data_IF_389548448696
#
_entry.id   IF_389548448696
#
_cell.length_a   1.000
_cell.length_b   1.000
_cell.length_c   1.000
_cell.angle_alpha   90.00
_cell.angle_beta   90.00
_cell.angle_gamma   90.00
#
_symmetry.space_group_name_H-M   'P 1'
#
loop_
_entity.id
_entity.type
_entity.pdbx_description
1 polymer ?
#
# COMPACT_ATOMS: atom_id res chain seq x y z
N UNK A 1 -1.96 22.62 11.57
CA UNK A 1 -2.07 21.93 10.43
C UNK A 1 -2.29 23.03 9.55
N UNK A 2 -1.76 22.57 8.25
CA UNK A 2 -1.73 23.88 7.11
C UNK A 2 -3.43 23.96 6.74
N UNK A 3 -3.69 25.30 6.24
CA UNK A 3 -4.90 25.55 5.97
C UNK A 3 -5.12 24.58 4.35
N UNK A 4 -6.37 24.44 4.06
CA UNK A 4 -6.95 23.67 3.00
C UNK A 4 -6.25 24.63 1.75
N UNK A 5 -6.32 25.63 1.73
CA UNK A 5 -6.26 26.49 0.59
C UNK A 5 -4.76 26.63 0.38
N UNK A 6 -3.66 26.59 0.97
CA UNK A 6 -1.98 26.97 1.27
C UNK A 6 -1.48 25.92 0.45
N UNK A 7 -2.44 24.73 1.47
CA UNK A 7 -2.36 22.94 1.17
C UNK A 7 -2.77 22.73 -0.47
N UNK A 8 -3.08 23.30 -1.26
CA UNK A 8 -3.56 23.48 -2.64
C UNK A 8 -2.65 24.20 -3.29
N UNK A 9 -2.33 25.35 -2.90
CA UNK A 9 -1.02 26.20 -3.26
C UNK A 9 0.84 25.65 -3.64
N UNK A 10 1.12 24.77 -2.36
CA UNK A 10 1.85 24.13 -2.54
C UNK A 10 1.74 22.53 -3.47
N UNK A 11 0.75 22.07 -3.69
CA UNK A 11 0.60 21.34 -4.29
C UNK A 11 0.92 20.06 -3.56
N UNK A 12 0.47 19.47 -2.66
CA UNK A 12 0.36 18.69 -1.63
C UNK A 12 -0.49 17.41 -1.99
N UNK A 13 0.01 16.53 -1.81
CA UNK A 13 -0.94 15.34 -2.80
C UNK A 13 -1.63 15.63 -4.03
N UNK A 14 -1.02 16.45 -4.64
CA UNK A 14 -0.99 16.48 -6.25
C UNK A 14 -0.04 15.78 -7.03
N UNK A 15 -0.12 14.60 -7.39
CA UNK A 15 0.66 13.76 -8.54
C UNK A 15 0.33 14.31 -9.69
N UNK A 16 1.48 14.60 -10.68
CA UNK A 16 1.38 14.49 -12.21
C UNK A 16 0.94 13.53 -12.62
N UNK A 17 -0.26 13.43 -13.29
CA UNK A 17 -1.03 12.37 -14.14
C UNK A 17 -0.17 11.23 -14.59
N UNK A 18 1.14 11.85 -15.30
CA UNK A 18 2.17 11.12 -16.29
C UNK A 18 3.52 11.41 -16.27
N UNK A 19 4.26 11.90 -15.04
CA UNK A 19 5.09 11.57 -14.70
C UNK A 19 5.73 10.87 -13.87
N UNK A 20 5.30 9.60 -13.56
CA UNK A 20 5.20 8.54 -12.81
C UNK A 20 5.06 7.03 -13.83
N UNK A 21 5.88 6.61 -14.49
CA UNK A 21 5.78 5.40 -15.02
C UNK A 21 5.96 3.87 -14.32
N UNK A 22 5.46 3.17 -14.45
CA UNK A 22 5.28 1.97 -13.67
C UNK A 22 6.53 1.37 -13.79
N UNK A 23 7.59 1.56 -14.35
CA UNK A 23 8.72 0.88 -14.44
C UNK A 23 9.79 1.87 -13.10
N UNK A 24 9.61 2.85 -13.36
CA UNK A 24 9.95 4.06 -12.16
C UNK A 24 9.18 3.24 -10.67
N UNK A 25 8.08 3.55 -10.89
CA UNK A 25 7.49 2.95 -9.62
C UNK A 25 7.82 1.47 -9.06
N UNK A 26 8.15 0.91 -9.95
CA UNK A 26 8.69 -0.96 -9.67
C UNK A 26 10.20 -0.68 -8.43
N UNK A 27 10.89 0.39 -9.20
CA UNK A 27 12.04 0.44 -8.04
C UNK A 27 11.75 0.34 -6.84
N UNK A 28 10.71 1.54 -6.30
CA UNK A 28 10.22 1.77 -5.33
C UNK A 28 9.76 0.75 -4.33
N UNK A 29 9.28 -0.10 -5.25
CA UNK A 29 8.48 -1.47 -4.91
C UNK A 29 10.10 -2.66 -4.42
N UNK A 30 10.80 -2.59 -4.75
CA UNK A 30 12.11 -3.10 -4.57
C UNK A 30 12.45 -2.58 -3.10
N UNK A 31 12.94 -1.74 -2.91
CA UNK A 31 13.45 -1.01 -1.45
C UNK A 31 12.46 -0.89 -0.50
N UNK A 32 11.10 -0.95 -0.99
CA UNK A 32 9.75 -1.19 -0.23
C UNK A 32 9.69 -2.61 0.82
N UNK A 33 10.01 -3.49 -0.92
CA UNK A 33 9.89 -5.07 -0.35
C UNK A 33 11.04 -5.65 0.60
N UNK A 34 12.27 -4.79 0.62
CA UNK A 34 13.45 -5.00 1.44
C UNK A 34 13.36 -4.73 2.77
N UNK A 35 13.28 -3.39 2.72
CA UNK A 35 12.81 -2.73 4.02
C UNK A 35 11.90 -3.36 5.05
N UNK A 36 10.40 -4.02 4.46
CA UNK A 36 9.85 -4.88 4.89
C UNK A 36 9.63 -6.53 5.15
N UNK A 37 10.85 -6.38 4.23
CA UNK A 37 10.97 -8.11 4.57
C UNK A 37 12.24 -7.85 5.87
N UNK A 38 12.96 -6.33 6.05
CA UNK A 38 14.05 -6.85 7.04
C UNK A 38 13.52 -6.62 8.63
N UNK A 39 12.03 -5.41 8.57
CA UNK A 39 11.18 -5.43 9.39
C UNK A 39 10.49 -6.14 10.20
N UNK A 40 10.18 -7.34 9.60
CA UNK A 40 9.62 -8.62 10.12
C UNK A 40 10.21 -9.60 10.12
N UNK A 41 12.27 -9.48 10.20
CA UNK A 41 12.78 -10.34 10.73
C UNK A 41 12.99 -11.80 9.30
N UNK A 42 12.46 -11.64 8.20
CA UNK A 42 11.76 -12.51 6.84
C UNK A 42 12.95 -12.89 6.10
N UNK A 43 13.90 -14.09 6.19
CA UNK A 43 14.90 -14.71 5.37
C UNK A 43 14.10 -15.23 3.94
N UNK A 44 15.33 -15.56 2.97
CA UNK A 44 14.40 -16.21 1.37
C UNK A 44 13.81 -17.85 1.91
N UNK A 45 12.99 -17.86 1.62
CA UNK A 45 12.20 -19.27 2.15
C UNK A 45 11.24 -19.27 3.11
N UNK A 46 11.25 -18.08 4.13
CA UNK A 46 10.12 -18.28 5.27
C UNK A 46 8.99 -17.76 4.74
N UNK A 47 7.92 -18.59 5.75
CA UNK A 47 6.40 -18.11 5.64
C UNK A 47 6.14 -17.67 6.79
N UNK A 48 5.04 -16.54 5.87
CA UNK A 48 4.76 -16.20 7.27
C UNK A 48 3.59 -17.05 8.38
N UNK A 49 3.70 -16.91 10.00
CA UNK A 49 2.96 -17.81 10.83
C UNK A 49 1.58 -17.54 10.26
N UNK A 50 0.97 -19.08 10.80
CA UNK A 50 -0.43 -18.76 10.23
C UNK A 50 -1.25 -17.95 11.73
N UNK A 51 -2.82 -17.59 11.44
CA UNK A 51 -3.39 -17.11 12.37
C UNK A 51 -3.29 -18.05 13.91
N UNK A 52 -3.18 -19.16 13.85
CA UNK A 52 -3.23 -20.48 15.10
C UNK A 52 -2.07 -20.49 16.14
N UNK A 53 -1.00 -19.75 14.92
CA UNK A 53 0.63 -19.49 15.99
C UNK A 53 0.60 -17.57 16.92
N UNK A 54 1.02 -18.12 17.92
CA UNK A 54 1.07 -17.24 19.05
C UNK A 54 1.99 -15.73 18.55
N UNK A 55 2.73 -16.35 17.06
CA UNK A 55 4.02 -15.34 16.77
C UNK A 55 2.71 -14.47 15.95
N UNK A 56 1.59 -14.48 15.27
CA UNK A 56 1.29 -13.81 14.38
C UNK A 56 0.50 -12.27 14.72
N UNK A 57 0.20 -12.11 15.80
CA UNK A 57 -0.45 -11.43 16.77
C UNK A 57 0.64 -10.15 16.45
N UNK A 58 1.97 -10.48 17.18
CA UNK A 58 2.87 -9.27 17.16
C UNK A 58 3.09 -8.93 15.77
N UNK A 59 3.47 -9.93 14.78
CA UNK A 59 3.60 -9.97 13.17
C UNK A 59 2.75 -9.29 12.37
N UNK A 60 1.31 -9.00 12.78
CA UNK A 60 0.09 -8.83 12.30
C UNK A 60 0.50 -7.19 12.37
N UNK A 61 0.67 -6.32 13.92
CA UNK A 61 0.87 -5.38 14.43
C UNK A 61 2.09 -4.58 13.70
N UNK A 62 2.74 -5.30 13.48
CA UNK A 62 3.98 -4.84 13.07
C UNK A 62 3.75 -4.49 11.35
N UNK A 63 2.99 -5.36 10.21
CA UNK A 63 2.31 -5.05 9.25
C UNK A 63 1.27 -4.47 9.03
N UNK A 64 0.59 -3.92 10.49
CA UNK A 64 -0.41 -3.12 10.23
C UNK A 64 0.24 -1.04 10.44
N UNK A 65 1.67 -1.47 11.12
CA UNK A 65 1.86 -0.15 11.29
C UNK A 65 2.82 0.16 10.05
N UNK A 66 3.81 -1.10 9.50
CA UNK A 66 3.94 -0.57 7.98
C UNK A 66 3.67 0.48 7.08
N UNK A 67 4.54 1.19 6.34
CA UNK A 67 4.28 2.43 5.55
C UNK A 67 4.20 1.39 4.60
N UNK A 68 2.77 2.26 3.47
CA UNK A 68 2.12 1.32 2.75
C UNK A 68 2.66 1.90 1.00
N UNK A 69 4.06 3.13 1.26
CA UNK A 69 4.27 3.64 -0.02
C UNK A 69 4.95 2.53 -0.60
N UNK A 70 5.01 2.42 -1.68
CA UNK A 70 6.21 1.47 -3.02
C UNK A 70 5.39 -0.21 -2.43
N UNK A 71 4.43 0.00 -1.86
CA UNK A 71 3.63 -1.70 -2.04
C UNK A 71 3.25 -2.15 -2.92
N UNK A 72 3.63 -3.19 -4.10
CA UNK A 72 3.30 -3.40 -5.15
C UNK A 72 1.52 -4.44 -4.37
N UNK A 73 0.48 -3.53 -4.90
CA UNK A 73 -0.60 -4.37 -4.16
C UNK A 73 -1.70 -4.79 -5.68
N UNK A 74 -2.61 -5.46 -5.30
CA UNK A 74 -3.72 -6.26 -6.16
C UNK A 74 -4.81 -5.68 -5.42
N UNK A 75 -5.86 -5.09 -6.21
CA UNK A 75 -7.64 -4.98 -5.86
C UNK A 75 -8.41 -6.20 -6.22
N UNK A 76 -8.11 -7.06 -5.11
CA UNK A 76 -8.91 -8.48 -5.27
C UNK A 76 -10.49 -7.58 -5.45
N UNK A 77 -10.97 -7.08 -4.02
CA UNK A 77 -12.34 -6.55 -4.04
C UNK A 77 -12.55 -5.04 -4.41
N UNK A 78 -13.38 -4.73 -4.39
CA UNK A 78 -14.00 -3.29 -4.68
C UNK A 78 -15.48 -3.04 -5.21
N UNK A 79 -15.92 -2.18 -4.44
CA UNK A 79 -17.56 -1.55 -4.71
C UNK A 79 -17.38 -0.92 -6.19
N UNK A 80 -16.34 -0.38 -6.39
CA UNK A 80 -16.25 -0.06 -8.18
C UNK A 80 -15.15 -1.48 -8.60
N UNK A 81 -16.39 -1.41 -9.83
CA UNK A 81 -15.97 -2.89 -10.46
C UNK A 81 -14.63 -2.73 -11.84
N UNK A 82 -14.29 -1.65 -12.24
CA UNK A 82 -13.73 -1.06 -12.79
C UNK A 82 -11.84 -1.21 -12.42
N UNK A 83 -11.77 -1.18 -10.93
CA UNK A 83 -10.80 -1.46 -10.12
C UNK A 83 -10.40 -2.61 -9.31
N UNK A 84 -11.34 -3.52 -9.71
CA UNK A 84 -11.36 -5.04 -9.20
C UNK A 84 -9.58 -5.66 -10.49
N UNK A 85 -9.43 -6.50 -9.77
CA UNK A 85 -7.94 -7.09 -10.54
C UNK A 85 -6.94 -6.37 -11.03
N UNK A 86 -7.25 -4.94 -10.43
CA UNK A 86 -5.88 -3.39 -11.12
C UNK A 86 -4.87 -4.45 -9.75
N UNK A 87 -3.60 -4.12 -10.73
CA UNK A 87 -2.41 -4.23 -10.50
C UNK A 87 -1.36 -3.43 -10.64
N UNK A 88 -0.80 -2.40 -8.93
CA UNK A 88 0.17 -1.62 -9.44
C UNK A 88 0.62 -0.89 -8.01
N UNK A 89 1.63 0.01 -7.95
CA UNK A 89 2.51 -0.16 -6.79
C UNK A 89 1.92 1.47 -6.32
N UNK A 90 1.87 1.50 -4.95
CA UNK A 90 1.11 2.45 -3.92
C UNK A 90 2.20 3.85 -4.48
N UNK A 91 1.73 5.08 -5.28
CA UNK A 91 2.61 5.74 -4.77
C UNK A 91 2.38 7.02 -4.02
N UNK A 92 1.01 6.77 -3.62
CA UNK A 92 0.41 7.79 -2.32
C UNK A 92 -0.29 7.24 -1.48
N UNK A 93 -0.12 7.15 -0.55
CA UNK A 93 -0.90 6.17 1.00
C UNK A 93 -1.80 8.03 1.80
N UNK A 94 -3.22 7.80 1.68
CA UNK A 94 -3.85 8.85 2.02
C UNK A 94 -4.87 8.42 3.32
N UNK A 95 -5.40 8.79 4.10
CA UNK A 95 -6.46 8.32 4.96
C UNK A 95 -7.10 7.28 4.29
N UNK A 96 -8.08 8.01 3.38
CA UNK A 96 -9.12 7.18 2.18
C UNK A 96 -8.66 6.41 1.38
N UNK A 97 -7.61 7.07 0.25
CA UNK A 97 -7.66 6.26 -0.89
C UNK A 97 -6.14 5.99 -0.77
N UNK A 98 -5.90 5.30 -1.73
CA UNK A 98 -4.82 4.87 -2.50
C UNK A 98 -4.54 5.83 -3.87
N UNK A 99 -3.32 6.26 -4.26
CA UNK A 99 -2.74 6.05 -5.39
C UNK A 99 -1.98 4.98 -5.93
N UNK A 100 -2.27 4.47 -7.03
CA UNK A 100 -1.71 3.52 -7.46
C UNK A 100 -1.43 3.62 -8.84
N UNK A 101 -0.03 3.63 -9.96
CA UNK A 101 0.63 3.57 -10.75
C UNK A 101 0.41 1.80 -11.18
N UNK A 102 -0.50 1.88 -11.87
CA UNK A 102 -0.81 0.72 -13.17
C UNK A 102 -0.15 0.08 -13.97
N UNK A 103 0.03 -1.12 -15.01
CA UNK A 103 1.22 -1.61 -15.69
C UNK A 103 1.18 -0.61 -16.72
N UNK A 104 0.09 0.02 -16.99
CA UNK A 104 -0.37 1.03 -18.67
C UNK A 104 0.11 2.41 -17.83
N UNK A 105 1.03 2.60 -17.09
CA UNK A 105 1.44 3.90 -16.74
C UNK A 105 0.52 5.51 -16.19
N UNK A 106 -0.89 4.47 -16.44
CA UNK A 106 -1.87 5.28 -15.57
C UNK A 106 -1.60 5.09 -14.40
N UNK A 107 -1.53 6.69 -13.44
CA UNK A 107 -2.53 7.14 -11.62
C UNK A 107 -4.00 6.80 -11.74
N UNK A 108 -4.71 5.85 -10.85
CA UNK A 108 -5.65 5.58 -10.26
C UNK A 108 -5.74 5.58 -8.68
N UNK A 109 -7.10 6.45 -8.43
CA UNK A 109 -7.31 6.29 -7.37
C UNK A 109 -8.17 5.51 -6.54
N UNK A 110 -7.76 4.26 -5.34
CA UNK A 110 -8.21 3.19 -5.49
C UNK A 110 -8.83 4.02 -3.74
N UNK A 111 -10.35 3.67 -3.15
CA UNK A 111 -11.04 4.14 -1.97
C UNK A 111 -10.76 2.79 -1.41
N UNK A 112 -10.29 2.92 -0.03
CA UNK A 112 -10.23 1.94 1.00
C UNK A 112 -11.16 1.65 1.77
N UNK A 113 -12.26 2.25 1.95
CA UNK A 113 -13.49 1.89 2.78
C UNK A 113 -14.04 0.64 2.13
N UNK A 114 -14.13 0.31 0.92
CA UNK A 114 -14.83 -0.45 0.38
C UNK A 114 -14.00 -1.54 -0.65
N UNK A 115 -13.23 -1.46 -0.07
CA UNK A 115 -11.71 -2.20 -1.09
C UNK A 115 -10.60 -3.52 -0.06
N UNK A 116 -10.81 -4.76 -0.51
CA UNK A 116 -9.78 -5.44 -0.54
C UNK A 116 -8.73 -5.67 -1.26
N UNK A 117 -7.28 -5.36 -0.47
CA UNK A 117 -6.12 -5.29 -1.15
C UNK A 117 -5.29 -7.05 -0.87
N UNK A 118 -5.00 -7.40 -2.00
CA UNK A 118 -3.31 -8.37 -2.00
C UNK A 118 -2.17 -7.61 -1.52
N UNK A 119 -1.32 -7.65 -1.13
CA UNK A 119 0.18 -7.50 -0.79
C UNK A 119 0.84 -8.38 -1.24
N UNK A 120 1.88 -8.23 -2.19
CA UNK A 120 3.10 -9.25 -2.16
C UNK A 120 4.50 -9.08 -1.83
N UNK A 121 5.03 -10.40 -0.81
CA UNK A 121 6.19 -9.48 -0.45
C UNK A 121 6.96 -11.01 -0.92
N UNK A 122 7.44 -11.53 -2.32
CA UNK A 122 7.98 -12.28 -2.74
C UNK A 122 7.15 -13.04 -2.92
N UNK A 123 7.07 -14.62 -2.13
CA UNK A 123 5.89 -15.78 -2.28
C UNK A 123 4.93 -15.64 -1.04
N UNK A 124 5.10 -14.50 -0.67
CA UNK A 124 3.91 -14.50 0.11
C UNK A 124 3.03 -13.05 -0.20
N UNK A 125 1.74 -13.46 0.13
CA UNK A 125 0.87 -12.98 -0.37
C UNK A 125 -0.08 -12.52 1.28
N UNK A 126 -0.46 -11.01 1.27
CA UNK A 126 -0.87 -10.60 2.24
C UNK A 126 -2.00 -10.16 2.30
N UNK A 127 -3.52 -10.04 2.85
CA UNK A 127 -5.11 -9.60 2.04
C UNK A 127 -4.70 -8.90 3.39
N UNK A 128 -5.30 -7.48 3.08
CA UNK A 128 -5.81 -6.54 3.58
C UNK A 128 -7.06 -5.75 3.64
N UNK A 129 -7.95 -5.83 4.22
CA UNK A 129 -9.42 -4.91 3.92
C UNK A 129 -8.94 -3.55 4.35
N UNK A 130 -9.27 -2.76 3.43
CA UNK A 130 -8.58 -1.37 2.89
C UNK A 130 -9.46 -0.50 4.24
N UNK A 131 -10.82 -1.42 4.69
CA UNK A 131 -11.29 -0.19 6.48
C UNK A 131 -10.42 -0.36 7.25
N UNK A 132 -9.67 -1.87 7.14
CA UNK A 132 -8.75 -1.76 8.92
C UNK A 132 -7.48 -0.62 8.45
N UNK A 133 -7.45 -0.06 7.36
CA UNK A 133 -6.32 0.73 7.22
C UNK A 133 -6.27 2.44 6.57
N UNK A 134 -7.72 2.72 7.11
CA UNK A 134 -8.12 3.74 7.03
C UNK A 134 -7.69 5.19 8.22
N UNK A 135 -6.34 5.24 8.44
CA UNK A 135 -5.38 5.73 9.03
C UNK A 135 -5.09 6.65 8.16
N UNK A 136 -4.49 7.45 8.22
CA UNK A 136 -3.32 8.38 8.40
C UNK A 136 -1.80 7.67 8.02
N UNK A 137 -1.04 7.36 7.38
CA UNK A 137 0.31 6.43 7.30
C UNK A 137 1.20 7.03 8.50
N UNK A 138 1.10 8.63 8.80
CA UNK A 138 2.08 9.07 9.83
C UNK A 138 1.17 8.50 11.06
N UNK A 139 -0.38 8.60 11.64
CA UNK A 139 -1.13 8.24 12.54
C UNK A 139 -0.84 6.65 12.88
N UNK A 140 -0.77 5.98 12.05
CA UNK A 140 -0.57 4.48 11.69
C UNK A 140 1.09 4.15 12.42
N UNK A 141 1.60 4.85 11.98
CA UNK A 141 3.40 4.55 12.66
C UNK A 141 3.10 4.48 14.26
N UNK A 142 2.30 4.95 14.80
CA UNK A 142 2.52 5.28 16.13
C UNK A 142 1.95 4.30 17.54
#
# INVERSE_FOLDING_TARGET
LLPREEFCKLGLHTLPRKDITFQEAIKLHYLWRDYVRESLGLRPGDLLPSVSDKSYDPLNKVLMRTDLHGAKIEVIESKCETLKGMIGVVVLDTKNTFKLVGMDDRIRTVPKADSVFCIYLGSIEILFYGKSIMIRPAERSV
#
